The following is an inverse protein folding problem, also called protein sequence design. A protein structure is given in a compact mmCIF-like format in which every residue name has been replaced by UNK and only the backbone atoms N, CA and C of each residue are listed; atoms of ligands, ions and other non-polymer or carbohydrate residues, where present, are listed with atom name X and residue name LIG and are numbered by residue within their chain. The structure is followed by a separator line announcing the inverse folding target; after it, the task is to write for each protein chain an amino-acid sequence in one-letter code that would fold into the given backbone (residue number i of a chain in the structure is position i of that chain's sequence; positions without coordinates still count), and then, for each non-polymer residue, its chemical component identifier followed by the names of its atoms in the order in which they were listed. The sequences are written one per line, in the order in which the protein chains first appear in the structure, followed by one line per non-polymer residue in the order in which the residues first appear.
data_IF_043392831988
#
_entry.id   IF_043392831988
#
_cell.length_a   1.000
_cell.length_b   1.000
_cell.length_c   1.000
_cell.angle_alpha   90.00
_cell.angle_beta   90.00
_cell.angle_gamma   90.00
#
_symmetry.space_group_name_H-M   'P 1'
#
loop_
_entity.id
_entity.type
_entity.pdbx_description
1 polymer ?
#
# COMPACT_ATOMS: atom_id res chain seq x y z
N UNK A 1 31.16 -10.04 12.79
CA UNK A 1 30.39 -9.26 12.29
C UNK A 1 29.56 -10.20 11.26
N UNK A 2 28.50 -9.95 11.11
CA UNK A 2 27.12 -10.44 10.38
C UNK A 2 26.74 -9.58 9.90
N UNK A 3 26.45 -9.69 8.80
CA UNK A 3 25.55 -8.57 7.66
C UNK A 3 23.82 -8.81 8.33
N UNK A 4 23.20 -7.96 9.12
CA UNK A 4 21.77 -7.85 8.81
C UNK A 4 21.24 -7.31 7.96
N UNK A 5 20.76 -7.86 6.80
CA UNK A 5 19.86 -7.99 6.17
C UNK A 5 19.00 -8.51 6.18
N UNK A 6 17.58 -8.28 6.94
CA UNK A 6 16.70 -8.65 7.09
C UNK A 6 15.66 -7.83 6.56
N UNK A 7 15.93 -7.60 4.86
CA UNK A 7 14.78 -7.09 4.26
C UNK A 7 13.55 -7.94 4.05
N UNK A 8 12.70 -7.83 4.60
CA UNK A 8 11.04 -8.41 4.64
C UNK A 8 10.61 -7.60 3.56
N UNK A 9 10.49 -8.06 2.07
CA UNK A 9 9.80 -7.55 1.05
C UNK A 9 8.11 -7.77 1.44
N UNK A 10 7.11 -6.80 1.11
CA UNK A 10 6.16 -7.11 1.41
C UNK A 10 5.34 -6.95 0.21
N UNK A 11 4.98 -7.97 -0.95
CA UNK A 11 4.03 -7.69 -2.07
C UNK A 11 3.04 -7.51 -1.45
N UNK A 12 2.34 -5.83 -1.67
CA UNK A 12 0.35 -5.79 -1.55
C UNK A 12 0.19 -5.92 -3.33
N UNK A 13 -0.41 -6.76 -3.37
CA UNK A 13 -1.07 -6.96 -4.70
C UNK A 13 -2.68 -6.76 -4.19
N UNK A 14 -2.75 -5.43 -4.85
CA UNK A 14 -4.61 -4.78 -5.33
C UNK A 14 -4.65 -5.27 -6.46
N UNK A 15 -5.65 -5.84 -6.58
CA UNK A 15 -6.58 -6.39 -7.71
C UNK A 15 -8.26 -6.03 -7.24
N UNK A 16 -8.85 -5.93 -8.15
CA UNK A 16 -10.03 -6.09 -8.40
C UNK A 16 -10.45 -7.56 -8.95
N UNK A 17 -10.79 -8.03 -8.37
CA UNK A 17 -10.88 -9.84 -9.14
C UNK A 17 -12.85 -9.25 -9.45
N UNK A 18 -12.99 -10.20 -10.38
CA UNK A 18 -14.18 -10.84 -10.76
C UNK A 18 -14.33 -12.09 -10.93
N UNK A 19 -15.11 -12.78 -10.13
CA UNK A 19 -15.26 -14.40 -9.91
C UNK A 19 -16.55 -14.75 -10.95
N UNK A 20 -16.06 -15.44 -12.34
CA UNK A 20 -16.47 -16.24 -13.34
C UNK A 20 -17.67 -16.55 -12.93
N UNK A 21 -18.97 -16.41 -13.17
CA UNK A 21 -20.29 -17.34 -12.28
C UNK A 21 -20.07 -19.12 -14.13
N UNK A 22 -19.16 -18.56 -14.68
CA UNK A 22 -19.45 -19.66 -15.68
C UNK A 22 -18.36 -21.08 -15.23
N UNK A 23 -17.42 -20.65 -14.27
CA UNK A 23 -16.34 -21.29 -13.94
C UNK A 23 -17.12 -23.11 -13.50
N UNK A 24 -17.01 -24.20 -13.11
CA UNK A 24 -17.01 -25.34 -12.61
C UNK A 24 -16.82 -25.19 -11.38
N UNK A 25 -17.69 -25.15 -10.83
CA UNK A 25 -18.30 -25.54 -9.24
C UNK A 25 -17.98 -24.02 -8.35
N UNK A 26 -18.37 -22.92 -9.46
CA UNK A 26 -18.70 -21.95 -9.10
C UNK A 26 -19.53 -21.70 -7.70
N UNK A 27 -19.32 -20.96 -6.52
CA UNK A 27 -20.31 -20.65 -5.52
C UNK A 27 -20.26 -19.45 -5.36
N UNK A 28 -21.59 -18.89 -4.98
CA UNK A 28 -21.87 -17.28 -4.25
C UNK A 28 -21.30 -17.45 -2.83
N UNK A 29 -21.31 -18.56 -2.03
CA UNK A 29 -21.01 -18.56 -0.94
C UNK A 29 -19.48 -18.67 -0.69
N UNK A 30 -18.89 -16.72 -0.45
CA UNK A 30 -17.86 -16.48 0.15
C UNK A 30 -17.49 -17.18 1.14
N UNK A 31 -17.89 -18.15 2.09
CA UNK A 31 -17.03 -19.20 2.77
C UNK A 31 -16.53 -20.39 2.44
N UNK A 32 -16.67 -20.39 1.39
CA UNK A 32 -16.33 -21.79 0.17
C UNK A 32 -15.17 -21.41 -1.12
N UNK A 33 -14.95 -20.29 0.08
CA UNK A 33 -13.92 -19.37 -2.10
C UNK A 33 -12.76 -19.25 -1.19
N UNK A 34 -11.43 -19.50 -1.44
CA UNK A 34 -10.41 -19.52 -1.08
C UNK A 34 -9.16 -18.79 -2.29
N UNK A 35 -8.38 -17.99 -2.08
CA UNK A 35 -7.30 -17.26 -3.09
C UNK A 35 -5.84 -18.35 -2.50
N UNK A 36 -5.42 -19.14 -3.74
CA UNK A 36 -4.11 -19.85 -3.83
C UNK A 36 -3.31 -18.89 -4.68
N UNK A 37 -2.43 -18.79 -3.89
CA UNK A 37 -1.21 -17.99 -4.55
C UNK A 37 0.33 -18.96 -4.37
N UNK A 38 0.57 -18.92 -5.35
CA UNK A 38 2.21 -20.30 -5.48
C UNK A 38 3.33 -19.93 -6.30
N UNK A 39 4.23 -20.46 -6.13
CA UNK A 39 5.97 -20.19 -7.07
C UNK A 39 5.99 -21.32 -7.30
N UNK A 40 5.92 -21.24 -8.82
CA UNK A 40 5.98 -22.31 -9.63
C UNK A 40 7.54 -22.32 -10.54
N UNK A 41 8.18 -23.60 -10.83
CA UNK A 41 9.51 -23.73 -11.68
C UNK A 41 9.14 -23.47 -12.97
N UNK A 42 9.63 -21.46 -13.39
CA UNK A 42 9.70 -21.33 -14.62
C UNK A 42 10.46 -22.04 -15.86
N UNK A 43 11.73 -23.07 -15.15
CA UNK A 43 12.95 -22.94 -16.03
C UNK A 43 12.56 -24.45 -16.61
N UNK A 44 11.95 -24.20 -17.52
CA UNK A 44 11.80 -25.93 -17.81
C UNK A 44 12.64 -25.99 -19.03
N UNK A 45 13.80 -26.55 -19.13
CA UNK A 45 14.36 -27.20 -20.11
C UNK A 45 14.09 -28.88 -20.06
N UNK A 46 13.55 -28.83 -21.97
CA UNK A 46 12.92 -30.56 -22.42
C UNK A 46 12.07 -31.25 -21.45
N UNK A 47 11.01 -30.23 -21.59
CA UNK A 47 9.21 -30.94 -21.63
C UNK A 47 8.83 -32.08 -20.46
N UNK A 48 9.28 -31.18 -19.28
CA UNK A 48 8.62 -31.95 -18.17
C UNK A 48 8.14 -31.00 -17.24
N UNK A 49 7.12 -31.36 -16.72
CA UNK A 49 5.88 -30.43 -15.93
C UNK A 49 6.70 -29.47 -15.19
N UNK A 50 5.69 -28.16 -14.89
CA UNK A 50 6.45 -27.19 -14.35
C UNK A 50 6.08 -27.58 -12.75
N UNK A 51 7.08 -27.86 -11.87
CA UNK A 51 6.65 -27.94 -10.61
C UNK A 51 5.85 -26.34 -9.76
N UNK A 52 5.51 -26.92 -8.67
CA UNK A 52 4.98 -26.02 -7.59
C UNK A 52 6.18 -26.07 -6.79
N UNK A 53 6.79 -25.30 -6.41
CA UNK A 53 7.82 -24.65 -5.34
C UNK A 53 7.36 -24.57 -4.06
N UNK A 54 6.40 -23.54 -4.08
CA UNK A 54 5.78 -22.87 -2.96
C UNK A 54 4.55 -22.79 -3.25
N UNK A 55 3.09 -23.40 -2.27
CA UNK A 55 1.81 -22.48 -2.03
C UNK A 55 1.60 -21.92 -0.78
N UNK A 56 0.78 -21.45 -1.26
CA UNK A 56 -0.13 -20.54 0.09
C UNK A 56 -1.78 -20.15 -0.29
N UNK A 57 -2.90 -21.01 0.35
CA UNK A 57 -4.18 -20.71 0.41
C UNK A 57 -4.78 -19.76 1.59
N UNK A 58 -5.49 -18.84 1.33
CA UNK A 58 -5.83 -17.35 1.92
C UNK A 58 -7.59 -17.75 1.80
N UNK A 59 -8.41 -18.03 3.11
CA UNK A 59 -9.73 -18.14 2.43
C UNK A 59 -10.58 -16.63 2.47
N UNK A 60 -10.91 -16.54 1.95
CA UNK A 60 -11.56 -15.13 1.29
C UNK A 60 -12.33 -14.49 3.05
N UNK A 61 -13.27 -15.35 3.49
CA UNK A 61 -13.44 -14.69 4.44
C UNK A 61 -12.82 -15.63 5.50
N UNK A 62 -11.87 -14.44 6.00
CA UNK A 62 -10.72 -14.37 6.93
C UNK A 62 -11.12 -14.11 8.31
N UNK A 63 -11.32 -15.44 9.25
CA UNK A 63 -12.15 -14.74 10.70
C UNK A 63 -11.48 -13.57 11.56
N UNK A 64 -10.06 -14.38 11.01
CA UNK A 64 -8.84 -13.26 11.79
C UNK A 64 -8.83 -11.76 11.55
N UNK A 65 -9.28 -11.27 10.62
CA UNK A 65 -9.67 -10.15 10.01
C UNK A 65 -11.10 -9.57 10.10
N UNK A 66 -11.96 -9.56 11.01
CA UNK A 66 -13.25 -8.95 11.20
C UNK A 66 -12.25 -7.66 12.31
N UNK A 67 -11.73 -6.33 11.68
CA UNK A 67 -11.57 -5.19 12.04
C UNK A 67 -10.50 -4.21 10.83
N UNK A 68 -10.75 -4.59 9.95
CA UNK A 68 -9.87 -2.85 9.20
C UNK A 68 -11.44 -2.55 8.55
N UNK A 69 -11.84 -1.34 9.41
CA UNK A 69 -12.86 -0.37 8.70
C UNK A 69 -12.19 0.13 7.41
N UNK A 70 -12.44 -0.52 6.40
CA UNK A 70 -12.10 0.68 5.17
C UNK A 70 -12.79 1.93 5.91
N UNK A 71 -11.99 2.62 6.28
CA UNK A 71 -12.31 4.17 6.18
C UNK A 71 -12.85 4.90 4.84
N UNK A 72 -13.61 5.57 4.32
CA UNK A 72 -14.05 6.10 3.44
C UNK A 72 -13.19 6.09 2.15
N UNK A 73 -13.06 5.63 1.01
CA UNK A 73 -12.44 5.83 0.47
C UNK A 73 -11.51 7.07 0.40
N UNK A 74 -10.64 7.02 0.90
CA UNK A 74 -9.84 7.89 0.86
C UNK A 74 -9.40 9.05 -0.43
N UNK A 75 -9.83 10.25 -0.97
CA UNK A 75 -9.74 10.86 -1.52
C UNK A 75 -8.74 10.73 -2.71
N UNK A 76 -8.09 10.14 -3.85
CA UNK A 76 -7.27 9.83 -3.98
C UNK A 76 -5.97 11.27 -4.65
N UNK A 77 -4.75 10.86 -3.87
CA UNK A 77 -3.85 12.11 -4.23
C UNK A 77 -2.47 11.74 -3.85
N UNK A 78 -1.57 12.28 -4.63
CA UNK A 78 -0.18 11.86 -4.65
C UNK A 78 1.12 13.01 -4.01
N UNK A 79 2.19 11.74 -3.78
CA UNK A 79 2.99 13.28 -3.46
C UNK A 79 4.06 12.85 -3.99
N UNK A 80 4.92 13.54 -4.51
CA UNK A 80 6.35 13.57 -5.17
C UNK A 80 7.49 13.61 -4.01
N UNK A 81 8.33 12.53 -4.53
CA UNK A 81 9.84 12.66 -2.80
C UNK A 81 9.94 13.90 -3.10
N UNK A 82 10.60 13.89 -2.10
CA UNK A 82 10.79 15.60 -1.25
C UNK A 82 11.89 16.17 -2.27
N UNK A 83 11.92 17.44 -2.54
CA UNK A 83 13.08 17.99 -3.30
C UNK A 83 13.75 18.62 -2.40
N UNK A 84 15.32 19.00 -2.16
CA UNK A 84 15.63 19.94 -1.56
C UNK A 84 15.76 21.15 -2.30
N UNK A 85 15.65 21.97 -2.19
CA UNK A 85 16.01 23.30 -3.11
C UNK A 85 16.41 24.33 -2.33
N UNK A 86 17.47 25.10 -1.96
CA UNK A 86 17.98 26.50 -0.92
C UNK A 86 17.92 25.89 0.91
N UNK A 87 18.09 24.51 1.08
CA UNK A 87 17.72 24.38 2.81
C UNK A 87 15.99 24.03 2.79
N UNK A 88 15.30 24.28 1.59
CA UNK A 88 13.89 23.76 2.29
C UNK A 88 13.81 22.37 1.62
N UNK A 89 13.01 21.73 2.17
CA UNK A 89 12.31 20.36 1.62
C UNK A 89 11.33 20.98 1.19
N UNK A 90 10.78 20.45 -0.72
CA UNK A 90 8.99 20.61 -0.84
C UNK A 90 9.15 19.30 -1.14
N UNK A 91 7.39 19.24 -1.11
CA UNK A 91 6.67 18.11 -1.08
C UNK A 91 5.73 18.63 -2.36
N UNK A 92 5.75 18.06 -3.79
CA UNK A 92 4.39 18.51 -4.33
C UNK A 92 3.21 17.35 -4.12
N UNK A 93 1.68 18.07 -3.43
CA UNK A 93 1.03 17.61 -2.88
C UNK A 93 -0.07 17.82 -4.50
N UNK A 94 -1.04 16.88 -4.96
CA UNK A 94 -1.45 16.49 -6.14
C UNK A 94 -3.01 16.24 -5.63
N UNK A 95 -4.05 17.00 -5.81
CA UNK A 95 -4.97 16.61 -5.23
C UNK A 95 -6.60 16.79 -6.59
N UNK A 96 -6.96 15.62 -6.71
CA UNK A 96 -8.27 15.44 -7.54
C UNK A 96 -9.80 15.92 -7.11
N UNK A 97 -9.80 16.31 -6.55
CA UNK A 97 -10.72 16.95 -5.86
C UNK A 97 -10.62 18.07 -4.24
N UNK A 98 -11.26 19.12 -4.13
CA UNK A 98 -11.06 20.01 -3.01
C UNK A 98 -11.33 18.91 -1.74
N UNK A 99 -10.31 18.93 -0.71
CA UNK A 99 -10.38 17.86 0.14
C UNK A 99 -10.05 19.05 1.45
N UNK A 100 -10.27 18.36 3.02
CA UNK A 100 -9.32 18.62 4.04
C UNK A 100 -8.49 17.88 4.14
N UNK A 101 -7.22 18.76 4.39
CA UNK A 101 -5.98 18.22 4.65
C UNK A 101 -5.19 18.13 5.86
N UNK A 102 -5.36 17.16 6.54
CA UNK A 102 -4.26 17.07 7.46
C UNK A 102 -2.70 16.60 7.52
N UNK A 103 -1.33 16.85 7.96
CA UNK A 103 -0.20 16.11 7.57
C UNK A 103 0.47 16.37 8.98
N UNK A 104 0.41 14.78 8.68
CA UNK A 104 1.11 13.99 10.15
C UNK A 104 2.53 13.66 10.20
N UNK A 105 3.53 14.14 11.67
CA UNK A 105 4.21 13.81 11.22
C UNK A 105 5.17 12.46 12.87
N UNK A 106 5.26 11.36 11.89
CA UNK A 106 6.22 10.87 12.86
C UNK A 106 7.44 10.72 12.69
N UNK A 107 8.02 10.44 14.37
CA UNK A 107 9.75 10.35 13.90
C UNK A 107 10.16 8.97 13.27
N UNK A 108 11.07 8.42 13.41
CA UNK A 108 12.18 7.34 12.06
C UNK A 108 11.59 5.90 13.64
N UNK A 109 11.01 5.81 14.43
CA UNK A 109 10.36 4.67 14.79
C UNK A 109 9.19 4.54 15.27
N UNK A 110 8.46 5.43 14.26
CA UNK A 110 6.94 5.62 13.64
C UNK A 110 6.28 6.13 14.70
N UNK A 111 6.55 6.83 15.94
CA UNK A 111 6.16 7.45 17.08
C UNK A 111 5.33 8.33 16.57
N UNK A 112 4.37 9.08 16.70
CA UNK A 112 3.65 10.34 16.45
C UNK A 112 4.59 11.69 16.73
N UNK A 113 5.30 12.46 16.59
CA UNK A 113 5.49 13.51 16.95
C UNK A 113 4.58 14.84 16.97
N UNK A 114 4.16 15.35 15.76
CA UNK A 114 2.64 16.19 15.68
C UNK A 114 1.98 15.82 14.41
N UNK A 115 0.75 16.25 14.22
CA UNK A 115 -0.23 16.70 13.20
C UNK A 115 -0.83 18.34 13.56
N UNK A 116 -0.40 18.34 12.10
CA UNK A 116 -1.03 20.29 11.67
C UNK A 116 -1.82 20.05 10.52
N UNK A 117 -2.97 20.96 11.17
CA UNK A 117 -4.01 20.95 9.82
C UNK A 117 -4.15 22.09 9.15
N UNK A 118 -4.17 21.68 7.76
CA UNK A 118 -4.13 22.63 6.59
C UNK A 118 -5.58 23.54 6.40
N UNK A 119 -6.45 22.63 6.76
CA UNK A 119 -7.87 22.49 6.27
C UNK A 119 -8.33 22.32 4.89
N UNK A 120 -9.39 22.93 4.27
CA UNK A 120 -9.66 22.56 3.00
C UNK A 120 -8.37 23.43 2.15
N UNK A 121 -8.11 22.06 1.17
CA UNK A 121 -7.35 22.19 -0.07
C UNK A 121 -8.18 22.42 -1.15
N UNK A 122 -8.24 22.90 -2.04
CA UNK A 122 -8.42 22.68 -3.70
C UNK A 122 -8.45 21.93 -4.50
N UNK A 123 -8.67 21.01 -5.69
CA UNK A 123 -8.24 20.44 -6.47
C UNK A 123 -7.33 21.06 -7.69
N UNK A 124 -5.89 20.44 -7.52
CA UNK A 124 -4.70 20.81 -8.45
C UNK A 124 -3.36 20.18 -7.01
N UNK A 125 -2.08 21.16 -7.91
CA UNK A 125 -1.17 20.78 -7.00
C UNK A 125 -0.77 21.53 -6.68
N UNK A 126 -0.17 21.75 -5.26
CA UNK A 126 0.45 22.21 -4.18
C UNK A 126 1.49 21.83 -3.48
N UNK A 127 2.36 22.71 -2.97
CA UNK A 127 3.63 22.79 -2.67
C UNK A 127 3.62 22.92 -0.63
N UNK A 128 4.33 21.78 -0.13
CA UNK A 128 3.95 21.89 1.37
C UNK A 128 5.80 21.42 1.39
N UNK A 129 5.89 23.16 1.99
CA UNK A 129 7.57 23.99 2.07
C UNK A 129 7.93 23.44 3.81
N UNK A 130 8.93 22.54 4.03
CA UNK A 130 9.42 22.03 5.34
C UNK A 130 10.96 22.90 5.55
N UNK A 131 11.27 23.54 6.18
CA UNK A 131 11.90 24.71 6.61
C UNK A 131 12.29 24.26 8.10
N UNK A 132 13.55 24.09 8.64
CA UNK A 132 14.47 24.10 9.94
C UNK A 132 15.39 25.17 10.03
N UNK A 133 14.75 26.13 11.17
CA UNK A 133 15.71 27.15 11.51
C UNK A 133 16.77 26.69 12.63
N UNK A 134 18.06 27.32 13.11
CA UNK A 134 18.87 27.23 14.54
C UNK A 134 17.54 27.61 15.20
N UNK A 135 17.56 26.40 16.45
CA UNK A 135 17.62 27.07 17.76
C UNK A 135 18.49 28.09 18.29
N UNK A 136 17.89 28.84 19.03
CA UNK A 136 18.91 30.03 19.55
C UNK A 136 19.63 29.14 20.63
#
# INVERSE_FOLDING_TARGET
MRPLYNSSWQLIVNRDYEINPAWPYHTDDLDNIEFGCFVQDTTVYQGRLREILQAAVIPLKNPLLEGIEEDALATPFSLKVPTLVHAHGYIELSLDATCEVSLTLFDATGRLVRTLHAGALSAGNHLIDIRTDALP
#
